data_IF_498394932354
#
_entry.id   IF_498394932354
#
_cell.length_a   1.000
_cell.length_b   1.000
_cell.length_c   1.000
_cell.angle_alpha   90.00
_cell.angle_beta   90.00
_cell.angle_gamma   90.00
#
_symmetry.space_group_name_H-M   'P 1'
#
loop_
_entity.id
_entity.type
_entity.pdbx_description
1 polymer ?
#
# COMPACT_ATOMS: atom_id res chain seq x y z
N UNK A 1 18.38 14.80 24.56
CA UNK A 1 17.47 16.09 24.78
C UNK A 1 16.37 16.00 26.56
N UNK A 2 16.00 17.15 26.89
CA UNK A 2 15.21 16.47 28.13
C UNK A 2 13.87 17.08 27.81
N UNK A 3 12.77 16.73 28.37
CA UNK A 3 11.26 17.30 28.31
C UNK A 3 10.84 17.40 29.51
N UNK A 4 9.87 18.18 30.00
CA UNK A 4 9.18 18.59 31.42
C UNK A 4 7.95 18.61 31.32
N UNK A 5 7.51 18.49 31.95
CA UNK A 5 5.97 19.03 32.03
C UNK A 5 5.83 20.74 32.47
N UNK A 6 4.94 21.34 31.09
CA UNK A 6 4.51 22.90 32.01
C UNK A 6 3.80 22.71 32.68
N UNK A 7 2.68 21.70 32.83
CA UNK A 7 1.24 22.09 33.58
C UNK A 7 1.20 20.79 34.50
N UNK A 8 0.27 20.93 35.22
CA UNK A 8 -0.09 19.52 36.09
C UNK A 8 -1.09 18.72 35.31
N UNK A 9 -1.37 16.97 36.10
CA UNK A 9 -2.78 16.28 35.32
C UNK A 9 -2.27 16.11 33.68
N UNK A 10 -1.07 16.47 33.26
CA UNK A 10 -0.73 16.29 31.61
C UNK A 10 -0.73 14.13 31.78
N UNK A 11 -1.81 14.13 30.43
CA UNK A 11 -1.79 12.63 29.97
C UNK A 11 -0.75 12.23 29.08
N UNK A 12 -0.30 11.26 29.32
CA UNK A 12 0.77 10.69 27.53
C UNK A 12 0.14 9.32 27.52
N UNK A 13 0.54 9.46 25.79
CA UNK A 13 0.24 7.63 25.43
C UNK A 13 1.57 7.72 24.83
N UNK A 14 2.24 6.45 25.45
CA UNK A 14 4.12 6.36 24.86
C UNK A 14 3.86 5.05 24.03
N UNK A 15 4.45 5.15 23.17
CA UNK A 15 5.15 3.99 22.23
C UNK A 15 6.57 3.60 22.74
N UNK A 16 7.05 2.32 22.80
CA UNK A 16 8.16 1.57 22.94
C UNK A 16 8.93 2.11 21.75
N UNK A 17 9.84 2.02 21.91
CA UNK A 17 10.83 2.03 20.97
C UNK A 17 10.50 0.70 19.65
N UNK A 18 11.02 -0.10 20.19
CA UNK A 18 10.85 -1.48 19.25
C UNK A 18 9.40 -1.41 18.61
N UNK A 19 8.13 -1.01 19.32
CA UNK A 19 6.72 -1.12 18.48
C UNK A 19 7.37 -0.08 17.67
N UNK A 20 7.19 1.31 17.75
CA UNK A 20 7.57 2.45 17.24
C UNK A 20 8.00 1.60 15.74
N UNK A 21 9.61 1.30 15.79
CA UNK A 21 10.08 0.60 14.60
C UNK A 21 9.29 -0.66 14.07
N UNK A 22 8.70 -1.29 14.30
CA UNK A 22 8.08 -2.13 14.34
C UNK A 22 6.72 -1.38 13.01
N UNK A 23 5.88 -0.12 13.38
CA UNK A 23 4.65 0.56 13.03
C UNK A 23 5.75 1.19 12.23
N UNK A 24 6.31 1.90 12.15
CA UNK A 24 7.19 1.87 10.73
C UNK A 24 7.85 1.32 9.43
N UNK A 25 8.42 0.05 9.72
CA UNK A 25 8.98 -1.30 9.24
C UNK A 25 7.49 -1.16 8.12
N UNK A 26 6.20 -1.77 9.45
CA UNK A 26 5.19 -2.38 8.23
C UNK A 26 4.41 -1.09 7.47
N UNK A 27 4.64 -0.24 7.85
CA UNK A 27 4.27 1.05 7.22
C UNK A 27 5.02 1.26 5.86
N UNK A 28 6.10 1.12 5.61
CA UNK A 28 7.04 0.92 4.61
C UNK A 28 6.92 0.42 4.02
N UNK A 29 6.39 -1.37 4.40
CA UNK A 29 6.58 -2.57 3.85
C UNK A 29 5.00 -2.77 2.94
N UNK A 30 4.31 -1.79 3.17
CA UNK A 30 3.18 -1.72 2.65
C UNK A 30 2.94 -0.44 2.00
N UNK A 31 3.87 0.34 1.67
CA UNK A 31 4.55 1.04 0.55
C UNK A 31 5.36 1.47 -0.52
N UNK A 32 4.40 1.22 -1.57
CA UNK A 32 6.05 0.99 -2.83
C UNK A 32 5.82 1.98 -3.41
N UNK A 33 7.07 2.87 -3.56
CA UNK A 33 7.77 3.90 -3.84
C UNK A 33 8.24 3.61 -5.41
N UNK A 34 8.01 3.99 -6.39
CA UNK A 34 8.47 4.05 -8.03
C UNK A 34 9.71 5.34 -7.93
N UNK A 35 10.83 5.30 -7.94
CA UNK A 35 11.41 6.65 -8.30
C UNK A 35 12.15 6.43 -9.66
N UNK A 36 12.21 7.97 -10.18
CA UNK A 36 13.02 8.05 -11.45
C UNK A 36 14.04 9.41 -11.01
N UNK A 37 14.59 9.31 -11.35
CA UNK A 37 15.93 10.17 -11.17
C UNK A 37 16.32 10.65 -9.59
N UNK A 38 16.01 9.25 -8.98
CA UNK A 38 15.91 9.55 -7.10
C UNK A 38 15.20 10.32 -6.72
N UNK A 39 14.05 10.43 -7.64
CA UNK A 39 12.65 11.35 -6.70
C UNK A 39 11.57 10.01 -6.49
N UNK A 40 10.81 10.40 -5.58
CA UNK A 40 10.01 9.46 -5.69
C UNK A 40 8.37 9.81 -6.23
N UNK A 41 8.31 9.38 -7.93
CA UNK A 41 7.24 9.74 -8.53
C UNK A 41 6.37 9.19 -8.83
N UNK A 42 6.00 7.89 -8.08
CA UNK A 42 4.50 7.28 -7.89
C UNK A 42 4.81 6.53 -6.39
N UNK A 43 3.43 6.57 -5.51
CA UNK A 43 3.76 6.11 -4.38
C UNK A 43 2.42 5.15 -4.27
N UNK A 44 2.34 3.57 -3.95
CA UNK A 44 0.89 2.54 -3.77
C UNK A 44 1.32 2.46 -2.26
N UNK A 45 0.02 2.27 -1.72
CA UNK A 45 -0.61 1.38 -0.55
C UNK A 45 -0.77 0.17 -1.07
N UNK A 46 -0.20 -0.99 -0.89
CA UNK A 46 -0.46 -2.48 -0.51
C UNK A 46 -1.92 -2.76 0.70
N UNK A 47 -2.75 -2.78 0.29
CA UNK A 47 -4.04 -3.07 1.22
C UNK A 47 -4.38 -4.66 1.01
N UNK A 48 -4.26 -5.35 1.69
CA UNK A 48 -4.81 -6.77 1.94
C UNK A 48 -5.97 -6.64 2.35
N UNK A 49 -7.41 -7.25 0.87
CA UNK A 49 -8.56 -7.08 1.13
C UNK A 49 -9.00 -9.41 1.17
N UNK A 50 -9.53 -9.57 1.90
CA UNK A 50 -10.27 -10.66 1.89
C UNK A 50 -10.93 -10.97 1.20
N UNK A 51 -10.80 -12.00 0.35
CA UNK A 51 -11.73 -12.40 -0.98
C UNK A 51 -12.48 -13.80 -0.26
N UNK A 52 -13.63 -14.03 -0.24
CA UNK A 52 -14.04 -15.05 0.01
C UNK A 52 -14.15 -15.74 -1.57
N UNK A 53 -13.57 -16.95 -1.44
CA UNK A 53 -13.60 -18.10 -2.65
C UNK A 53 -14.95 -18.75 -2.68
N UNK A 54 -14.96 -19.42 -3.92
CA UNK A 54 -15.94 -20.26 -3.94
C UNK A 54 -16.58 -21.48 -3.17
N UNK A 55 -15.55 -21.95 -2.67
CA UNK A 55 -15.38 -22.88 -1.64
C UNK A 55 -15.47 -22.85 0.20
N UNK A 56 -15.59 -21.26 0.10
CA UNK A 56 -15.99 -20.83 1.70
C UNK A 56 -14.33 -20.36 2.27
N UNK A 57 -13.40 -20.98 1.46
CA UNK A 57 -12.21 -20.34 1.97
C UNK A 57 -11.86 -18.73 1.66
N UNK A 58 -11.59 -18.10 2.71
CA UNK A 58 -10.86 -16.89 2.32
C UNK A 58 -9.56 -16.36 2.47
N UNK A 59 -9.27 -16.40 0.76
CA UNK A 59 -7.62 -15.62 0.41
C UNK A 59 -7.48 -14.62 1.10
N UNK A 60 -6.39 -14.12 0.92
CA UNK A 60 -5.76 -12.93 1.35
C UNK A 60 -5.20 -12.77 0.21
N UNK A 61 -6.08 -11.18 -0.70
CA UNK A 61 -5.45 -10.60 -1.73
C UNK A 61 -5.05 -9.61 -1.71
N UNK A 62 -4.39 -8.65 -2.30
CA UNK A 62 -3.77 -7.36 -1.85
C UNK A 62 -4.36 -6.45 -3.24
N UNK A 63 -4.26 -5.39 -2.78
CA UNK A 63 -4.69 -4.27 -4.15
C UNK A 63 -3.99 -3.19 -3.69
N UNK A 64 -3.26 -2.80 -4.62
CA UNK A 64 -2.68 -1.44 -4.63
C UNK A 64 -3.47 -0.12 -4.90
N UNK A 65 -3.19 0.85 -4.05
CA UNK A 65 -3.82 1.82 -4.46
C UNK A 65 -3.07 3.49 -4.77
N UNK A 66 -3.02 4.34 -5.13
CA UNK A 66 -2.29 5.09 -5.67
C UNK A 66 -2.69 6.20 -4.57
N UNK A 67 -1.23 6.14 -3.58
CA UNK A 67 -1.51 7.32 -2.52
C UNK A 67 -0.81 8.90 -3.05
N UNK A 68 0.18 8.50 -4.05
CA UNK A 68 0.21 10.09 -4.35
C UNK A 68 1.76 9.89 -5.99
N UNK A 69 1.58 11.09 -6.37
CA UNK A 69 2.41 10.39 -7.67
C UNK A 69 1.99 11.55 -8.95
N UNK A 70 3.23 11.84 -9.45
CA UNK A 70 3.52 12.43 -10.93
C UNK A 70 2.12 12.41 -12.19
N UNK A 71 1.18 13.33 -12.42
CA UNK A 71 0.20 12.68 -13.11
C UNK A 71 0.54 12.18 -14.60
N UNK A 72 1.77 12.00 -15.18
CA UNK A 72 2.35 10.99 -15.83
C UNK A 72 2.01 9.51 -15.28
N UNK A 73 2.49 9.59 -14.38
CA UNK A 73 3.10 7.93 -13.95
C UNK A 73 1.73 7.54 -12.94
N UNK A 74 0.84 8.48 -12.55
CA UNK A 74 -0.17 7.89 -12.07
C UNK A 74 -1.18 7.59 -13.60
N UNK A 75 -1.17 8.23 -14.45
CA UNK A 75 -2.09 7.78 -16.17
C UNK A 75 -1.42 6.58 -16.72
N UNK A 76 0.03 6.38 -16.91
CA UNK A 76 0.18 5.17 -16.98
C UNK A 76 0.51 4.14 -15.76
N UNK A 77 0.55 4.10 -14.87
CA UNK A 77 0.00 3.03 -13.91
C UNK A 77 -1.54 2.76 -13.77
N UNK A 78 -2.24 3.79 -14.01
CA UNK A 78 -3.52 3.26 -14.46
C UNK A 78 -4.28 2.76 -15.73
N UNK A 79 -3.55 3.23 -16.95
CA UNK A 79 -3.61 2.38 -18.24
C UNK A 79 -3.24 1.09 -18.39
N UNK A 80 -2.00 0.65 -17.71
CA UNK A 80 -1.63 -0.74 -16.94
C UNK A 80 -2.11 -1.23 -16.70
N UNK A 81 -2.82 -0.92 -15.46
CA UNK A 81 -3.79 -1.82 -14.53
C UNK A 81 -4.80 -2.29 -15.24
N UNK A 82 -5.60 -1.33 -16.01
CA UNK A 82 -6.92 -1.44 -16.35
C UNK A 82 -6.77 -2.31 -17.70
N UNK A 83 -5.63 -2.02 -18.52
CA UNK A 83 -5.31 -2.72 -19.60
C UNK A 83 -4.32 -4.56 -19.47
N UNK A 84 -4.06 -4.64 -17.92
CA UNK A 84 -4.17 -6.16 -17.65
C UNK A 84 -5.16 -6.73 -16.92
N UNK A 85 -6.09 -5.86 -16.51
CA UNK A 85 -7.19 -6.14 -16.35
C UNK A 85 -8.25 -6.78 -17.19
N UNK A 86 -7.71 -6.30 -18.58
CA UNK A 86 -9.30 -6.92 -19.88
C UNK A 86 -8.35 -7.87 -20.43
N UNK A 87 -6.70 -8.66 -20.18
CA UNK A 87 -6.33 -9.48 -20.78
C UNK A 87 -6.39 -10.78 -20.07
N UNK A 88 -6.56 -10.57 -18.92
CA UNK A 88 -7.19 -12.18 -18.01
C UNK A 88 -8.58 -12.67 -18.15
N UNK A 89 -9.63 -11.54 -18.95
CA UNK A 89 -10.84 -12.17 -19.11
C UNK A 89 -10.85 -12.87 -20.75
N UNK A 90 -9.52 -12.12 -21.27
CA UNK A 90 -9.78 -12.82 -22.57
C UNK A 90 -9.28 -13.95 -23.61
N UNK A 91 -8.63 -14.80 -22.73
CA UNK A 91 -7.65 -16.05 -23.04
C UNK A 91 -8.17 -17.05 -22.93
N UNK A 92 -9.57 -17.25 -22.51
CA UNK A 92 -10.37 -18.58 -22.40
C UNK A 92 -10.95 -19.64 -23.78
N UNK A 93 -10.64 -18.90 -24.81
CA UNK A 93 -10.91 -19.87 -25.60
C UNK A 93 -10.41 -19.24 -27.38
N UNK A 94 -9.81 -20.34 -28.06
CA UNK A 94 -9.51 -21.10 -28.80
C UNK A 94 -8.00 -22.12 -28.59
N UNK A 95 -8.54 -23.11 -28.83
CA UNK A 95 -7.88 -24.51 -29.32
C UNK A 95 -8.50 -25.28 -29.51
N UNK A 96 -8.35 -25.95 -31.13
CA UNK A 96 -9.57 -26.65 -32.00
C UNK A 96 -10.55 -28.05 -31.38
#
# INVERSE_FOLDING_TARGET
ATIVLNEDNTHFLRVDKDDFNRILRDVEANTIKLREFGKDVLSLEKVPINVKTADSTYQVCYKYFVISGTAEKMLEYFLETYLCVNYEEGDTSLDD
#
